data_IF_917285018790
#
_entry.id   IF_917285018790
#
_cell.length_a   1.000
_cell.length_b   1.000
_cell.length_c   1.000
_cell.angle_alpha   90.00
_cell.angle_beta   90.00
_cell.angle_gamma   90.00
#
_symmetry.space_group_name_H-M   'P 1'
#
loop_
_entity.id
_entity.type
_entity.pdbx_description
1 polymer ?
#
# COMPACT_ATOMS: atom_id res chain seq x y z
N UNK A 1 33.75 18.23 48.67
CA UNK A 1 33.42 16.97 48.45
C UNK A 1 31.65 17.01 48.73
N UNK A 2 31.31 17.04 47.71
CA UNK A 2 29.58 17.20 48.15
C UNK A 2 29.00 16.68 46.63
N UNK A 3 28.30 15.35 46.39
CA UNK A 3 27.89 15.21 44.77
C UNK A 3 26.74 15.71 44.71
N UNK A 4 26.63 15.08 43.22
CA UNK A 4 25.12 15.59 42.55
C UNK A 4 25.20 14.28 41.80
N UNK A 5 24.73 13.03 42.06
CA UNK A 5 23.99 11.91 41.23
C UNK A 5 23.14 12.66 40.22
N UNK A 6 23.45 13.15 39.28
CA UNK A 6 22.08 12.81 38.49
C UNK A 6 21.25 11.73 37.91
N UNK A 7 20.44 11.47 39.09
CA UNK A 7 19.35 10.23 38.59
C UNK A 7 18.55 10.79 37.42
N UNK A 8 19.82 9.97 36.39
CA UNK A 8 18.48 9.90 34.99
C UNK A 8 17.28 8.97 35.00
N UNK A 9 16.31 9.48 35.54
CA UNK A 9 14.68 9.12 36.07
C UNK A 9 14.28 8.20 34.09
N UNK A 10 14.80 7.04 34.25
CA UNK A 10 14.40 6.03 33.18
C UNK A 10 13.17 5.56 33.65
N UNK A 11 12.35 6.64 32.87
CA UNK A 11 10.98 6.46 32.64
C UNK A 11 11.03 4.86 31.77
N UNK A 12 9.94 4.49 32.56
CA UNK A 12 9.53 2.49 32.15
C UNK A 12 7.80 3.21 31.89
N UNK A 13 8.40 2.56 29.75
CA UNK A 13 7.27 3.13 29.39
C UNK A 13 6.16 1.65 29.96
N UNK A 14 5.01 2.61 30.00
CA UNK A 14 4.05 1.13 30.34
C UNK A 14 3.13 0.86 29.20
N UNK A 15 2.49 0.18 29.15
CA UNK A 15 1.30 -0.25 27.86
C UNK A 15 0.69 0.39 27.06
N UNK A 16 0.04 1.31 27.36
CA UNK A 16 -0.24 2.75 26.29
C UNK A 16 1.15 3.49 26.04
N UNK A 17 2.01 3.89 26.41
CA UNK A 17 3.15 4.50 26.22
C UNK A 17 3.93 3.48 25.06
N UNK A 18 3.69 2.22 25.02
CA UNK A 18 4.24 1.19 23.77
C UNK A 18 3.12 1.30 22.90
N UNK A 19 1.97 1.27 23.02
CA UNK A 19 1.47 1.14 22.19
C UNK A 19 1.51 2.73 21.11
N UNK A 20 1.31 3.32 21.65
CA UNK A 20 1.31 4.75 21.17
C UNK A 20 2.62 5.15 20.51
N UNK A 21 4.32 4.49 21.22
CA UNK A 21 5.21 3.89 20.53
C UNK A 21 5.53 3.43 18.97
N UNK A 22 4.12 2.63 18.84
CA UNK A 22 4.01 1.72 17.97
C UNK A 22 3.52 1.87 16.94
N UNK A 23 2.37 2.97 17.08
CA UNK A 23 1.53 3.70 16.42
C UNK A 23 2.37 5.05 15.69
N UNK A 24 3.28 5.48 16.67
CA UNK A 24 3.94 6.84 16.08
C UNK A 24 4.88 6.51 15.28
N UNK A 25 5.83 4.90 15.47
CA UNK A 25 6.91 4.65 14.38
C UNK A 25 5.70 3.95 13.28
N UNK A 26 4.90 3.18 13.32
CA UNK A 26 3.92 2.92 11.97
C UNK A 26 3.84 4.08 11.52
N UNK A 27 3.24 4.76 11.64
CA UNK A 27 2.69 6.40 11.53
C UNK A 27 4.02 7.06 10.53
N UNK A 28 4.87 7.42 11.10
CA UNK A 28 6.40 8.06 10.55
C UNK A 28 7.00 7.05 9.58
N UNK A 29 6.70 5.89 9.60
CA UNK A 29 7.13 4.91 8.26
C UNK A 29 5.97 4.94 7.13
N UNK A 30 4.96 5.38 7.46
CA UNK A 30 3.82 5.25 6.94
C UNK A 30 4.17 7.18 5.43
N UNK A 31 4.50 8.13 6.40
CA UNK A 31 4.47 9.43 6.11
C UNK A 31 5.81 8.95 5.23
N UNK A 32 6.72 7.96 4.81
CA UNK A 32 7.61 8.31 4.46
C UNK A 32 9.25 9.28 5.49
N UNK A 33 8.80 9.19 6.98
CA UNK A 33 9.68 9.43 8.31
C UNK A 33 10.71 8.51 8.37
N UNK A 34 11.23 7.42 7.53
CA UNK A 34 11.60 6.56 8.14
C UNK A 34 13.78 6.87 7.79
N UNK A 35 14.03 6.63 8.71
CA UNK A 35 15.46 6.76 9.27
C UNK A 35 16.36 5.05 9.11
N UNK A 36 15.57 4.57 8.54
CA UNK A 36 15.60 2.92 8.56
C UNK A 36 15.19 2.44 6.98
N UNK A 37 16.26 1.44 6.97
CA UNK A 37 16.10 0.48 5.19
C UNK A 37 14.57 0.15 5.44
N UNK A 38 13.81 -0.10 4.34
CA UNK A 38 13.00 -0.98 3.64
C UNK A 38 12.82 -1.78 4.31
N UNK A 39 11.36 -2.55 4.93
CA UNK A 39 11.64 -3.14 5.02
C UNK A 39 11.62 -4.58 3.80
N UNK A 40 12.72 -5.34 3.74
CA UNK A 40 13.18 -6.17 2.74
C UNK A 40 11.91 -6.84 1.63
N UNK A 41 11.45 -6.48 1.05
CA UNK A 41 10.89 -7.48 -0.18
C UNK A 41 11.20 -8.71 -0.15
N UNK A 42 10.14 -10.05 -0.19
CA UNK A 42 10.73 -11.44 -0.12
C UNK A 42 10.81 -11.92 -1.47
N UNK A 43 10.31 -11.06 -1.99
CA UNK A 43 10.58 -11.41 -3.29
C UNK A 43 11.64 -10.41 -4.35
N UNK A 44 12.67 -10.80 -4.97
CA UNK A 44 13.32 -9.55 -5.57
C UNK A 44 12.68 -8.36 -6.58
N UNK A 45 12.38 -7.35 -7.04
CA UNK A 45 12.20 -6.62 -7.62
C UNK A 45 12.37 -6.92 -9.01
N UNK A 46 10.98 -6.72 -9.99
CA UNK A 46 11.14 -7.14 -11.39
C UNK A 46 12.18 -6.53 -12.13
N UNK A 47 12.51 -5.20 -11.68
CA UNK A 47 13.13 -4.13 -12.10
C UNK A 47 14.91 -4.35 -11.73
N UNK A 48 15.01 -5.36 -11.10
CA UNK A 48 16.59 -5.96 -10.76
C UNK A 48 16.95 -6.21 -12.26
N UNK A 49 18.09 -5.61 -12.09
CA UNK A 49 19.51 -5.94 -13.79
C UNK A 49 19.03 -4.77 -14.71
N UNK A 50 18.03 -3.94 -14.60
CA UNK A 50 17.70 -2.77 -15.45
C UNK A 50 18.28 -2.05 -15.39
N UNK A 51 19.51 -1.23 -16.33
CA UNK A 51 19.22 0.33 -16.19
C UNK A 51 18.56 0.82 -16.15
N UNK A 52 19.62 1.98 -15.30
CA UNK A 52 19.03 3.52 -14.78
C UNK A 52 18.63 3.99 -16.17
N UNK A 53 17.14 4.77 -16.84
CA UNK A 53 16.75 5.25 -17.97
C UNK A 53 17.50 6.43 -17.73
N UNK A 54 17.27 7.11 -18.78
CA UNK A 54 17.69 8.45 -19.11
C UNK A 54 16.39 9.17 -19.80
N UNK A 55 15.83 10.18 -17.93
CA UNK A 55 14.42 10.62 -17.96
C UNK A 55 14.87 12.54 -18.29
N UNK A 56 14.08 13.03 -18.93
CA UNK A 56 14.05 14.69 -18.17
C UNK A 56 13.77 15.00 -17.15
N UNK A 57 14.14 16.14 -16.56
CA UNK A 57 13.32 16.84 -15.53
C UNK A 57 11.50 16.48 -15.19
N UNK A 58 11.07 16.54 -16.54
CA UNK A 58 9.74 16.67 -16.78
C UNK A 58 9.48 14.94 -16.39
N UNK A 59 10.13 14.48 -16.98
CA UNK A 59 9.46 12.86 -17.20
C UNK A 59 9.62 11.55 -16.15
N UNK A 60 10.85 12.56 -15.08
CA UNK A 60 11.25 11.87 -13.75
C UNK A 60 10.10 12.22 -13.10
N UNK A 61 9.88 13.92 -13.23
CA UNK A 61 8.40 14.18 -12.04
C UNK A 61 7.22 13.93 -12.60
N UNK A 62 7.36 13.20 -13.76
CA UNK A 62 5.53 12.47 -13.63
C UNK A 62 5.83 10.91 -13.48
N UNK A 63 6.57 9.99 -13.77
CA UNK A 63 7.27 8.81 -13.10
C UNK A 63 6.97 8.76 -11.82
N UNK A 64 7.79 9.95 -10.90
CA UNK A 64 7.40 10.03 -9.82
C UNK A 64 6.06 10.19 -9.24
N UNK A 65 5.07 10.78 -9.77
CA UNK A 65 3.86 10.91 -9.84
C UNK A 65 3.16 9.86 -9.82
N UNK A 66 3.36 9.06 -10.62
CA UNK A 66 2.40 8.00 -10.92
C UNK A 66 2.89 6.66 -10.13
N UNK A 67 4.31 6.78 -9.76
CA UNK A 67 4.69 6.03 -8.81
C UNK A 67 4.19 5.99 -7.36
N UNK A 68 4.16 7.32 -7.18
CA UNK A 68 3.38 7.82 -5.84
C UNK A 68 2.17 6.93 -5.70
N UNK A 69 1.17 7.33 -6.63
CA UNK A 69 -0.31 7.19 -6.58
C UNK A 69 -0.04 5.36 -6.58
N UNK A 70 0.67 4.44 -6.76
CA UNK A 70 0.97 3.15 -6.99
C UNK A 70 1.40 2.82 -5.37
N UNK A 71 2.18 3.45 -4.77
CA UNK A 71 3.21 3.35 -3.57
C UNK A 71 1.61 3.48 -2.35
N UNK A 72 1.02 4.75 -2.61
CA UNK A 72 -0.35 4.91 -1.61
C UNK A 72 -1.32 3.79 -1.72
N UNK A 73 -1.51 3.42 -3.29
CA UNK A 73 -2.32 2.38 -3.17
C UNK A 73 -1.96 0.53 -2.77
N UNK A 74 -0.71 0.25 -2.68
CA UNK A 74 -0.14 -0.76 -1.92
C UNK A 74 -0.42 -0.53 -0.01
N UNK A 75 0.05 0.45 0.34
CA UNK A 75 -0.64 1.41 1.24
C UNK A 75 -1.87 0.94 2.13
N UNK A 76 -3.34 1.36 1.06
CA UNK A 76 -4.65 1.07 1.34
C UNK A 76 -4.69 -0.33 1.33
N UNK A 77 -4.20 -0.99 0.29
CA UNK A 77 -4.61 -2.30 -0.03
C UNK A 77 -3.85 -3.13 1.07
N UNK A 78 -2.92 -3.37 1.79
CA UNK A 78 -2.45 -3.48 2.81
C UNK A 78 -3.26 -2.90 4.45
N UNK A 79 -3.84 -1.99 4.59
CA UNK A 79 -4.22 -1.56 5.65
C UNK A 79 -5.78 -2.29 5.48
N UNK A 80 -6.26 -2.84 3.92
CA UNK A 80 -7.62 -2.89 4.04
C UNK A 80 -7.58 -4.58 4.55
N UNK A 81 -6.17 -5.36 4.09
CA UNK A 81 -6.52 -6.36 4.34
C UNK A 81 -6.46 -6.73 5.80
N UNK A 82 -5.25 -6.06 5.84
CA UNK A 82 -5.11 -6.59 7.44
C UNK A 82 -6.71 -6.17 8.66
N UNK A 83 -7.01 -4.87 8.27
CA UNK A 83 -8.76 -4.65 8.59
C UNK A 83 -9.71 -5.57 8.30
N UNK A 84 -9.59 -6.24 7.66
CA UNK A 84 -10.58 -7.53 7.00
C UNK A 84 -9.86 -8.79 7.83
N UNK A 85 -9.25 -9.20 7.84
CA UNK A 85 -7.92 -9.86 8.62
C UNK A 85 -8.56 -9.82 10.09
N UNK A 86 -8.50 -8.52 10.73
CA UNK A 86 -8.99 -8.81 11.80
C UNK A 86 -10.43 -9.02 12.61
N UNK A 87 -10.84 -8.98 11.33
CA UNK A 87 -12.70 -8.68 11.82
C UNK A 87 -13.43 -9.91 10.93
N UNK A 88 -12.37 -11.20 9.84
CA UNK A 88 -12.79 -12.05 9.12
C UNK A 88 -13.73 -12.93 10.27
N UNK A 89 -14.96 -13.96 9.64
CA UNK A 89 -16.05 -15.18 10.11
C UNK A 89 -14.85 -15.99 10.35
N UNK A 90 -14.08 -16.43 9.20
CA UNK A 90 -13.35 -18.05 8.76
C UNK A 90 -12.18 -17.28 8.95
N UNK A 91 -11.32 -18.84 9.50
CA UNK A 91 -9.85 -18.58 9.57
C UNK A 91 -9.07 -19.03 8.27
N UNK A 92 -10.06 -19.54 7.12
CA UNK A 92 -9.98 -19.28 6.21
C UNK A 92 -9.55 -18.09 5.19
N UNK A 93 -11.03 -17.30 5.37
CA UNK A 93 -10.49 -15.80 4.76
C UNK A 93 -9.49 -15.14 5.76
N UNK A 94 -8.91 -15.46 7.03
CA UNK A 94 -8.11 -14.47 7.47
C UNK A 94 -6.94 -15.27 6.90
N UNK A 95 -6.46 -16.47 6.81
CA UNK A 95 -5.38 -16.37 6.40
C UNK A 95 -5.11 -15.85 4.85
N UNK A 96 -6.32 -16.09 3.92
CA UNK A 96 -6.01 -15.28 2.56
C UNK A 96 -5.97 -14.28 2.37
N UNK A 97 -6.36 -13.43 3.59
CA UNK A 97 -6.29 -11.83 3.43
C UNK A 97 -4.75 -11.60 4.19
N UNK A 98 -4.10 -12.71 4.89
CA UNK A 98 -2.49 -12.50 5.41
C UNK A 98 -1.69 -12.72 4.48
N UNK A 99 -2.29 -13.42 3.54
CA UNK A 99 -1.56 -14.23 2.33
C UNK A 99 -1.28 -13.02 0.92
N UNK A 100 -2.41 -12.33 0.82
CA UNK A 100 -2.60 -10.97 -0.21
C UNK A 100 -1.70 -9.88 0.76
N UNK A 101 -1.51 -9.73 2.19
CA UNK A 101 -1.17 -8.39 2.69
C UNK A 101 0.33 -8.25 2.87
N UNK A 102 1.02 -9.96 2.43
CA UNK A 102 2.58 -10.05 2.29
C UNK A 102 2.66 -10.06 0.57
N UNK A 103 1.69 -10.29 -0.15
CA UNK A 103 2.41 -9.93 -1.28
C UNK A 103 2.73 -8.54 -1.67
N UNK A 104 1.27 -7.84 -1.22
CA UNK A 104 1.57 -6.34 -1.15
C UNK A 104 2.41 -5.65 -0.79
N UNK A 105 3.30 -6.62 0.38
CA UNK A 105 3.91 -5.85 1.30
C UNK A 105 5.58 -5.92 0.23
N UNK A 106 5.75 -6.96 -1.03
CA UNK A 106 7.11 -6.27 -2.19
C UNK A 106 6.52 -5.33 -3.04
N UNK A 107 5.01 -5.72 -3.37
CA UNK A 107 4.82 -4.41 -4.08
C UNK A 107 5.22 -2.91 -3.69
N UNK A 108 4.72 -2.70 -2.36
CA UNK A 108 4.78 -1.47 -1.59
C UNK A 108 6.37 -1.38 -1.30
N UNK A 109 7.52 -2.30 -1.38
CA UNK A 109 8.89 -1.76 -0.77
C UNK A 109 9.27 -1.95 -2.68
N UNK A 110 8.90 -2.20 -3.79
CA UNK A 110 9.20 -1.92 -5.13
C UNK A 110 8.71 -0.60 -5.44
N UNK A 111 8.07 -0.48 -5.31
CA UNK A 111 7.29 0.99 -5.31
C UNK A 111 8.35 1.87 -4.52
N UNK A 112 8.43 1.64 -3.68
CA UNK A 112 9.65 2.33 -2.39
C UNK A 112 10.53 2.84 -2.93
N UNK A 113 11.32 1.73 -3.18
CA UNK A 113 12.74 1.49 -3.88
C UNK A 113 12.64 2.10 -5.41
N UNK A 114 11.73 2.46 -6.24
CA UNK A 114 11.76 2.85 -7.41
C UNK A 114 11.37 4.35 -7.06
N UNK A 115 11.02 4.99 -6.37
CA UNK A 115 10.81 6.22 -5.76
C UNK A 115 12.15 7.10 -5.75
N UNK A 116 12.72 6.05 -4.62
CA UNK A 116 13.94 6.52 -4.11
C UNK A 116 14.95 6.59 -5.62
N UNK A 117 15.05 6.00 -6.57
CA UNK A 117 15.73 5.69 -7.58
C UNK A 117 15.48 7.32 -8.61
N UNK A 118 14.09 7.50 -8.76
CA UNK A 118 13.67 8.79 -9.24
C UNK A 118 13.22 9.79 -8.58
N UNK A 119 14.61 9.90 -7.37
CA UNK A 119 14.58 10.91 -6.14
C UNK A 119 13.42 11.90 -5.67
N UNK A 120 12.47 11.43 -5.68
CA UNK A 120 11.65 11.01 -4.53
C UNK A 120 10.80 10.73 -3.78
N UNK A 121 9.73 10.84 -2.80
CA UNK A 121 9.30 11.09 -2.01
C UNK A 121 8.09 10.10 -1.88
N UNK A 122 7.96 9.09 -0.85
CA UNK A 122 6.04 8.56 -1.17
C UNK A 122 5.12 9.74 -0.45
N UNK A 123 4.51 9.60 -0.32
CA UNK A 123 2.86 10.55 -0.02
C UNK A 123 3.03 10.99 1.41
N UNK A 124 2.56 11.78 1.68
CA UNK A 124 2.72 12.67 3.18
C UNK A 124 0.90 12.14 3.84
N UNK A 125 0.00 11.94 2.85
CA UNK A 125 -1.19 11.39 3.06
C UNK A 125 -1.29 10.19 3.86
N UNK A 126 -0.19 9.02 3.44
CA UNK A 126 -0.46 8.08 3.26
C UNK A 126 -0.59 7.51 4.96
N UNK A 127 -0.45 8.23 6.10
CA UNK A 127 -1.44 7.54 7.59
C UNK A 127 -2.55 8.00 7.45
N UNK A 128 -3.24 8.62 7.10
CA UNK A 128 -4.77 9.12 6.63
C UNK A 128 -5.12 8.00 6.07
N UNK A 129 -4.71 7.54 4.85
CA UNK A 129 -5.49 6.99 3.86
C UNK A 129 -5.38 5.07 4.73
N UNK A 130 -4.26 4.99 5.06
CA UNK A 130 -4.00 3.74 5.99
C UNK A 130 -4.79 3.70 6.99
N UNK A 131 -5.14 4.75 7.56
CA UNK A 131 -6.11 4.42 8.55
C UNK A 131 -7.90 4.08 8.13
N UNK A 132 -7.84 5.07 7.44
CA UNK A 132 -9.43 5.02 6.32
C UNK A 132 -9.59 3.47 5.65
N UNK A 133 -8.35 3.06 5.25
CA UNK A 133 -8.45 1.49 4.38
C UNK A 133 -8.40 0.94 5.17
N UNK A 134 -8.07 0.62 6.54
CA UNK A 134 -8.01 -0.37 7.43
C UNK A 134 -9.50 -0.47 8.10
N UNK A 135 -10.05 0.78 8.69
CA UNK A 135 -11.26 0.99 9.51
C UNK A 135 -12.58 0.91 8.21
N UNK A 136 -12.54 0.62 6.86
CA UNK A 136 -13.24 0.00 5.67
C UNK A 136 -13.23 -1.57 5.87
N UNK A 137 -12.07 -1.62 5.46
CA UNK A 137 -12.29 -3.13 6.05
C UNK A 137 -12.03 -3.92 6.44
N UNK A 138 -12.17 -3.39 8.23
CA UNK A 138 -13.02 -4.16 9.08
C UNK A 138 -14.21 -3.87 9.11
N UNK A 139 -14.65 -3.08 8.79
CA UNK A 139 -16.33 -2.61 8.37
C UNK A 139 -16.68 -3.72 7.15
N UNK A 140 -15.94 -4.00 6.35
CA UNK A 140 -16.32 -5.26 5.61
C UNK A 140 -16.59 -6.38 5.81
N UNK A 141 -15.69 -6.80 5.92
CA UNK A 141 -15.30 -8.13 7.33
C UNK A 141 -16.66 -8.58 8.33
N UNK A 142 -16.89 -7.38 9.09
CA UNK A 142 -18.06 -7.15 10.21
C UNK A 142 -19.46 -8.05 9.24
N UNK A 143 -19.41 -7.35 8.23
CA UNK A 143 -20.66 -7.93 6.86
C UNK A 143 -21.07 -8.90 6.27
N UNK A 144 -19.79 -10.02 6.56
CA UNK A 144 -19.29 -11.22 6.40
C UNK A 144 -18.25 -11.33 5.24
N UNK A 145 -17.81 -12.36 5.28
CA UNK A 145 -16.78 -12.94 4.39
C UNK A 145 -16.81 -13.06 2.97
N UNK A 146 -18.10 -13.39 2.30
CA UNK A 146 -18.70 -13.09 0.90
C UNK A 146 -18.47 -11.43 0.34
N UNK A 147 -19.07 -10.27 1.27
CA UNK A 147 -18.95 -8.78 1.20
C UNK A 147 -17.19 -8.63 0.96
N UNK A 148 -16.94 -9.26 2.32
CA UNK A 148 -14.93 -9.13 2.15
C UNK A 148 -14.50 -9.04 1.03
N UNK A 149 -14.63 -10.83 0.73
CA UNK A 149 -13.89 -10.95 -0.39
C UNK A 149 -14.19 -10.22 -1.92
N UNK A 150 -15.74 -10.21 -1.87
CA UNK A 150 -16.34 -8.98 -2.99
C UNK A 150 -15.27 -7.59 -2.80
N UNK A 151 -15.32 -6.75 -2.17
CA UNK A 151 -14.87 -5.80 -2.00
C UNK A 151 -13.08 -5.90 -1.89
N UNK A 152 -12.59 -6.74 -1.98
CA UNK A 152 -10.94 -7.43 -2.65
C UNK A 152 -11.19 -7.37 -3.52
N UNK A 153 -12.17 -8.38 -4.15
CA UNK A 153 -12.41 -7.86 -6.28
C UNK A 153 -12.41 -7.08 -6.33
N UNK A 154 -13.72 -5.90 -5.95
CA UNK A 154 -13.90 -4.74 -6.48
C UNK A 154 -12.56 -3.44 -6.63
N UNK A 155 -11.93 -4.11 -5.59
CA UNK A 155 -10.47 -3.53 -5.33
C UNK A 155 -9.41 -3.38 -6.18
N UNK A 156 -8.98 -4.70 -6.51
CA UNK A 156 -8.25 -4.95 -7.41
C UNK A 156 -8.62 -4.99 -8.67
N UNK A 157 -10.32 -5.48 -8.76
CA UNK A 157 -10.64 -4.59 -10.38
C UNK A 157 -10.36 -2.84 -10.87
N UNK A 158 -9.94 -2.05 -9.95
CA UNK A 158 -9.67 -1.16 -9.90
C UNK A 158 -8.36 -0.33 -10.03
N UNK A 159 -7.46 -0.95 -9.14
CA UNK A 159 -6.04 -1.57 -8.72
C UNK A 159 -5.68 -1.53 -10.37
N UNK A 160 -5.69 -2.50 -10.77
CA UNK A 160 -5.87 -3.45 -12.00
C UNK A 160 -6.21 -2.23 -13.03
N UNK A 161 -7.03 -1.45 -12.92
CA UNK A 161 -7.52 -0.44 -14.79
C UNK A 161 -6.68 0.79 -13.93
N UNK A 162 -6.00 0.79 -12.89
CA UNK A 162 -5.16 1.83 -12.50
C UNK A 162 -3.54 1.92 -13.22
N UNK A 163 -2.94 0.36 -13.07
CA UNK A 163 -1.20 -0.15 -13.49
C UNK A 163 -1.97 0.04 -14.43
N UNK A 164 -2.91 -0.49 -15.93
CA UNK A 164 -3.10 -0.12 -16.97
C UNK A 164 -3.12 0.97 -17.38
N UNK A 165 -3.64 1.91 -16.48
CA UNK A 165 -3.80 3.60 -17.11
C UNK A 165 -2.26 4.13 -16.83
N UNK A 166 -1.34 3.78 -15.97
CA UNK A 166 -0.06 3.71 -15.57
C UNK A 166 0.69 3.99 -16.46
N UNK A 167 1.09 2.58 -17.03
CA UNK A 167 1.63 1.94 -17.98
C UNK A 167 1.80 2.44 -19.80
N UNK A 168 0.74 3.07 -19.84
CA UNK A 168 0.16 3.49 -20.95
C UNK A 168 0.72 5.38 -20.15
N UNK A 169 1.13 5.91 -19.16
CA UNK A 169 0.95 7.04 -19.43
C UNK A 169 2.76 7.25 -18.82
N UNK A 170 3.43 6.30 -18.47
CA UNK A 170 4.70 6.34 -18.55
C UNK A 170 5.86 6.83 -19.55
N UNK A 171 7.04 7.38 -19.49
CA UNK A 171 7.45 7.75 -20.12
C UNK A 171 8.34 6.16 -20.89
N UNK A 172 8.74 6.19 -22.04
CA UNK A 172 8.42 4.97 -23.02
C UNK A 172 10.21 4.66 -22.48
N UNK A 173 10.80 5.28 -22.42
CA UNK A 173 12.15 4.86 -21.54
C UNK A 173 12.06 4.31 -20.27
N UNK A 174 11.43 4.53 -19.10
CA UNK A 174 10.85 4.28 -17.91
C UNK A 174 10.76 2.86 -17.85
N UNK A 175 11.62 1.83 -18.14
CA UNK A 175 11.20 0.48 -18.42
C UNK A 175 11.54 0.03 -16.94
N UNK A 176 12.35 0.26 -15.99
CA UNK A 176 12.09 -0.17 -14.27
C UNK A 176 10.31 0.19 -13.81
N UNK A 177 10.21 1.16 -14.05
CA UNK A 177 8.57 1.28 -13.42
C UNK A 177 7.90 0.63 -14.87
N UNK A 178 7.99 0.47 -16.12
CA UNK A 178 7.19 -0.36 -16.70
C UNK A 178 7.17 -1.87 -16.38
N UNK A 179 8.56 -2.77 -15.71
CA UNK A 179 8.33 -3.96 -15.21
C UNK A 179 7.85 -4.21 -13.91
N UNK A 180 7.61 -2.96 -13.12
CA UNK A 180 7.22 -3.40 -11.85
C UNK A 180 5.75 -3.41 -11.60
N UNK A 181 4.78 -2.02 -12.35
CA UNK A 181 3.66 -2.02 -12.90
C UNK A 181 3.09 -3.29 -13.47
N UNK A 182 3.93 -3.87 -14.36
CA UNK A 182 3.47 -4.90 -15.13
C UNK A 182 3.18 -6.29 -14.35
N UNK A 183 4.37 -6.66 -13.15
CA UNK A 183 4.12 -7.70 -12.14
C UNK A 183 2.73 -7.21 -11.25
N UNK A 184 3.08 -6.39 -10.98
CA UNK A 184 1.44 -6.32 -9.96
C UNK A 184 0.42 -5.89 -10.60
N UNK A 185 0.50 -6.14 -11.66
CA UNK A 185 -0.95 -5.81 -12.60
C UNK A 185 -1.30 -7.02 -13.05
N UNK A 186 -0.49 -7.88 -12.68
CA UNK A 186 -0.43 -9.78 -13.22
C UNK A 186 -0.73 -10.45 -11.74
N UNK A 187 -0.33 -9.81 -10.40
CA UNK A 187 -0.77 -9.97 -9.14
C UNK A 187 -2.22 -9.84 -9.12
N UNK A 188 -2.40 -8.54 -9.04
CA UNK A 188 -4.02 -7.94 -9.05
C UNK A 188 -4.43 -8.46 -9.47
N UNK A 189 -4.98 -9.15 -11.06
CA UNK A 189 -5.59 -9.46 -11.75
C UNK A 189 -5.99 -10.90 -10.83
N UNK A 190 -4.93 -11.55 -10.62
CA UNK A 190 -5.03 -12.81 -9.68
C UNK A 190 -6.07 -12.82 -8.70
N UNK A 191 -5.58 -12.04 -8.14
CA UNK A 191 -6.12 -11.73 -6.16
C UNK A 191 -7.18 -11.33 -6.58
N UNK A 192 -7.98 -10.45 -7.52
CA UNK A 192 -8.82 -10.35 -7.98
C UNK A 192 -9.87 -11.50 -8.48
N UNK A 193 -9.40 -12.45 -9.25
CA UNK A 193 -10.39 -13.69 -9.69
C UNK A 193 -9.99 -14.68 -8.41
N UNK A 194 -9.32 -14.67 -7.61
CA UNK A 194 -9.26 -15.80 -6.21
C UNK A 194 -9.81 -15.36 -5.17
N UNK A 195 -10.63 -13.78 -5.16
CA UNK A 195 -11.54 -13.73 -4.49
C UNK A 195 -12.65 -13.65 -4.74
N UNK A 196 -13.20 -13.99 -6.24
CA UNK A 196 -14.61 -14.43 -6.83
C UNK A 196 -14.28 -16.27 -6.32
N UNK A 197 -13.21 -16.81 -7.24
CA UNK A 197 -13.66 -18.32 -6.65
C UNK A 197 -13.77 -18.80 -5.48
N UNK A 198 -13.23 -17.85 -4.34
CA UNK A 198 -13.21 -18.35 -2.56
C UNK A 198 -14.84 -17.71 -2.08
N UNK A 199 -15.72 -17.09 -3.25
CA UNK A 199 -17.00 -17.06 -2.52
C UNK A 199 -17.33 -15.21 -2.52
N UNK A 200 -16.30 -14.36 -2.92
CA UNK A 200 -16.47 -13.17 -3.06
C UNK A 200 -17.54 -12.67 -4.00
N UNK A 201 -18.39 -11.92 -3.27
CA UNK A 201 -19.86 -11.59 -3.94
C UNK A 201 -19.44 -10.49 -4.71
N UNK A 202 -19.76 -10.63 -6.09
CA UNK A 202 -19.94 -9.67 -7.07
C UNK A 202 -20.70 -7.86 -7.09
N UNK A 203 -19.91 -7.27 -7.19
CA UNK A 203 -20.34 -5.91 -6.01
C UNK A 203 -21.31 -5.38 -7.26
N UNK A 204 -22.70 -4.81 -7.16
CA UNK A 204 -23.26 -3.74 -8.45
C UNK A 204 -22.62 -2.80 -8.77
N UNK A 205 -23.14 -2.46 -10.09
CA UNK A 205 -21.98 -1.22 -10.69
C UNK A 205 -22.15 0.51 -9.63
N UNK A 206 -23.15 0.23 -8.72
CA UNK A 206 -23.24 1.48 -8.42
C UNK A 206 -22.15 1.88 -7.16
N UNK A 207 -21.76 0.40 -6.14
CA UNK A 207 -21.03 0.61 -5.28
C UNK A 207 -19.62 0.55 -6.06
N UNK A 208 -19.04 -0.04 -7.21
CA UNK A 208 -18.03 0.12 -8.15
C UNK A 208 -17.85 1.61 -8.03
N UNK A 209 -19.06 2.04 -8.66
CA UNK A 209 -18.40 3.79 -9.12
C UNK A 209 -18.39 4.17 -7.95
N UNK A 210 -19.00 4.27 -6.56
CA UNK A 210 -18.43 5.45 -5.75
C UNK A 210 -17.21 4.92 -5.27
N UNK A 211 -17.07 3.65 -5.22
CA UNK A 211 -15.71 3.34 -5.07
C UNK A 211 -14.34 3.89 -6.11
N UNK A 212 -15.18 3.77 -7.35
CA UNK A 212 -14.21 5.04 -8.67
C UNK A 212 -14.25 6.09 -8.21
N UNK A 213 -14.76 6.86 -7.55
CA UNK A 213 -14.60 8.43 -6.89
C UNK A 213 -13.47 8.32 -6.11
N UNK A 214 -13.64 8.07 -5.11
CA UNK A 214 -13.15 7.76 -3.91
C UNK A 214 -11.73 7.38 -4.48
N UNK A 215 -11.46 6.84 -5.34
CA UNK A 215 -10.08 6.08 -6.07
C UNK A 215 -9.29 7.26 -7.00
N UNK A 216 -10.32 8.22 -7.39
CA UNK A 216 -9.97 9.39 -8.34
C UNK A 216 -9.29 10.44 -7.02
N UNK A 217 -10.38 10.63 -6.27
CA UNK A 217 -9.43 11.44 -5.49
C UNK A 217 -8.33 11.23 -4.74
N UNK A 218 -8.43 10.00 -3.90
CA UNK A 218 -7.16 9.28 -3.49
C UNK A 218 -5.78 9.77 -4.85
N UNK A 219 -6.10 9.25 -6.11
CA UNK A 219 -5.00 9.05 -7.13
C UNK A 219 -4.75 10.97 -7.43
N UNK A 220 -5.72 11.87 -7.33
CA UNK A 220 -5.53 12.98 -7.73
C UNK A 220 -4.92 13.63 -6.67
N UNK A 221 -4.67 13.78 -5.34
CA UNK A 221 -3.88 14.19 -3.91
C UNK A 221 -2.90 13.48 -4.01
N UNK A 222 -2.47 12.10 -4.10
CA UNK A 222 -1.97 12.03 -3.96
C UNK A 222 -0.46 11.79 -4.93
N UNK A 223 -1.05 12.29 -6.12
CA UNK A 223 -0.12 12.30 -7.46
C UNK A 223 0.75 13.23 -6.62
N UNK A 224 0.66 14.46 -6.35
CA UNK A 224 1.43 16.18 -5.77
C UNK A 224 1.55 16.15 -4.50
N UNK A 225 1.66 14.78 -3.75
CA UNK A 225 1.42 15.10 -1.90
C UNK A 225 1.71 13.85 -1.32
#
# INVERSE_FOLDING_TARGET
>A
MTELTHTSSRRSLNGIDRLLSRVDKRLRQLAGESTSLPEAASRPSPAVGHDEPTLSAREREHAAGLMRVNHTGEVCAQALYQGQALAARSEETREKLLGAAREEADHLAWCEARLAELDAEPSRLNPLFYAASFALGAATAMAGDKVSLGFVHATEERVASHLRAHLKALPGEDRKSQLILQQMLNDEERHGAEALEHGGEEFPRPVKDVMTLASQLMTGTTYWI
#
